data_IF_709650189889
#
_entry.id   IF_709650189889
#
_cell.length_a   1.000
_cell.length_b   1.000
_cell.length_c   1.000
_cell.angle_alpha   90.00
_cell.angle_beta   90.00
_cell.angle_gamma   90.00
#
_symmetry.space_group_name_H-M   'P 1'
#
loop_
_entity.id
_entity.type
_entity.pdbx_description
1 polymer ?
#
# COMPACT_ATOMS: atom_id res chain seq x y z
N UNK A 1 -5.72 24.50 -51.17
CA UNK A 1 -4.35 24.85 -51.76
C UNK A 1 -3.56 23.78 -51.13
N UNK A 2 -3.54 24.26 -49.72
CA UNK A 2 -2.88 22.84 -48.70
C UNK A 2 -3.27 21.27 -48.79
N UNK A 3 -4.41 20.73 -49.44
CA UNK A 3 -5.05 19.73 -49.49
C UNK A 3 -3.98 18.86 -50.75
N UNK A 4 -3.84 19.53 -51.73
CA UNK A 4 -2.95 19.40 -52.95
C UNK A 4 -1.45 19.42 -52.73
N UNK A 5 -1.00 19.93 -51.88
CA UNK A 5 0.25 20.16 -52.53
C UNK A 5 1.10 20.14 -50.55
N UNK A 6 -0.13 19.76 -49.59
CA UNK A 6 1.06 19.79 -48.39
C UNK A 6 1.53 21.11 -47.70
N UNK A 7 2.20 20.65 -46.56
CA UNK A 7 3.01 21.88 -46.27
C UNK A 7 2.41 23.01 -44.92
N UNK A 8 1.48 22.28 -44.60
CA UNK A 8 0.86 23.55 -43.36
C UNK A 8 1.72 23.60 -42.44
N UNK A 9 2.38 22.13 -42.12
CA UNK A 9 3.68 22.30 -41.11
C UNK A 9 4.79 23.15 -41.45
N UNK A 10 4.74 23.68 -42.51
CA UNK A 10 5.85 24.58 -43.16
C UNK A 10 5.73 25.87 -42.46
N UNK A 11 4.56 26.42 -42.70
CA UNK A 11 3.50 27.58 -42.61
C UNK A 11 3.54 28.09 -41.44
N UNK A 12 2.54 26.93 -40.36
CA UNK A 12 2.81 26.90 -39.08
C UNK A 12 3.90 27.05 -38.13
N UNK A 13 4.98 26.51 -38.66
CA UNK A 13 6.12 26.96 -37.84
C UNK A 13 6.91 27.96 -37.73
N UNK A 14 6.71 28.60 -36.30
CA UNK A 14 7.54 30.08 -36.32
C UNK A 14 9.13 30.14 -36.84
N UNK A 15 9.28 30.60 -38.18
CA UNK A 15 10.52 30.61 -38.55
C UNK A 15 11.33 31.76 -38.11
N UNK A 16 12.56 31.73 -37.40
CA UNK A 16 13.39 32.59 -36.70
C UNK A 16 13.41 33.97 -37.11
N UNK A 17 12.99 34.98 -36.03
CA UNK A 17 12.82 36.52 -36.26
C UNK A 17 13.98 37.22 -37.51
N UNK A 18 15.21 37.02 -37.90
CA UNK A 18 16.02 37.12 -38.41
C UNK A 18 15.62 37.32 -40.18
N UNK A 19 15.42 35.63 -40.47
CA UNK A 19 14.48 35.35 -41.38
C UNK A 19 13.52 35.90 -42.06
N UNK A 20 12.38 36.02 -40.79
CA UNK A 20 11.30 36.52 -41.43
C UNK A 20 11.41 38.13 -41.35
N UNK A 21 12.49 39.04 -41.11
CA UNK A 21 12.82 40.46 -41.15
C UNK A 21 14.40 40.81 -42.16
N UNK A 22 14.05 39.54 -43.08
CA UNK A 22 15.07 39.50 -43.72
C UNK A 22 16.44 40.06 -43.66
N UNK A 23 16.82 40.17 -42.21
CA UNK A 23 17.99 40.73 -41.70
C UNK A 23 18.98 39.27 -42.21
N UNK A 24 20.26 39.71 -42.42
CA UNK A 24 21.36 38.74 -42.96
C UNK A 24 22.28 39.04 -42.05
N UNK A 25 22.27 39.65 -40.59
CA UNK A 25 23.51 40.06 -40.11
C UNK A 25 22.38 39.91 -38.18
N UNK A 26 23.37 38.93 -37.67
CA UNK A 26 22.36 39.18 -35.80
C UNK A 26 23.84 40.04 -35.03
N UNK A 27 23.37 41.01 -34.25
CA UNK A 27 24.16 41.23 -33.29
C UNK A 27 24.62 40.97 -32.36
N UNK A 28 26.11 40.20 -31.93
CA UNK A 28 26.47 40.05 -30.62
C UNK A 28 27.22 40.44 -29.95
N UNK A 29 26.59 40.62 -28.84
CA UNK A 29 27.86 42.02 -27.44
C UNK A 29 28.52 40.59 -26.62
N UNK A 30 29.78 40.05 -26.59
CA UNK A 30 30.58 39.52 -25.52
C UNK A 30 30.70 40.18 -24.43
N UNK A 31 30.88 39.71 -22.76
CA UNK A 31 31.74 40.29 -21.89
C UNK A 31 33.38 39.80 -22.36
N UNK A 32 34.05 39.90 -21.87
CA UNK A 32 35.55 40.16 -21.68
C UNK A 32 35.72 38.55 -20.97
N UNK A 33 34.92 37.96 -20.73
CA UNK A 33 35.15 36.63 -19.89
C UNK A 33 34.53 35.93 -21.53
N UNK A 34 34.01 36.18 -22.79
CA UNK A 34 33.93 35.79 -23.47
C UNK A 34 31.94 35.04 -23.26
N UNK A 35 31.14 35.48 -22.47
CA UNK A 35 30.09 35.04 -21.90
C UNK A 35 29.21 36.28 -22.90
N UNK A 36 27.91 36.07 -23.10
CA UNK A 36 27.17 36.40 -24.18
C UNK A 36 26.34 37.74 -23.15
N UNK A 37 26.41 38.74 -23.49
CA UNK A 37 25.32 39.63 -23.03
C UNK A 37 24.27 39.94 -23.73
N UNK A 38 24.61 40.32 -24.82
CA UNK A 38 23.16 40.80 -25.79
C UNK A 38 23.29 39.79 -26.99
N UNK A 39 22.28 39.85 -28.09
CA UNK A 39 21.79 39.43 -29.31
C UNK A 39 21.31 37.90 -29.10
N UNK A 40 22.44 36.61 -28.57
CA UNK A 40 21.72 35.45 -28.37
C UNK A 40 21.17 34.73 -27.34
N UNK A 41 20.07 34.55 -27.07
CA UNK A 41 19.59 33.63 -26.27
C UNK A 41 20.84 32.23 -25.95
N UNK A 42 21.06 32.19 -24.78
CA UNK A 42 22.08 31.19 -24.38
C UNK A 42 21.23 29.54 -24.66
N UNK A 43 21.54 28.74 -25.67
CA UNK A 43 20.86 27.79 -25.93
C UNK A 43 21.33 26.82 -24.61
N UNK A 44 19.90 26.18 -23.75
CA UNK A 44 20.62 25.26 -23.10
C UNK A 44 20.94 24.02 -23.65
N UNK A 45 22.62 23.83 -22.90
CA UNK A 45 22.89 22.55 -23.57
C UNK A 45 22.38 21.10 -23.22
N UNK A 46 21.28 20.90 -23.94
CA UNK A 46 20.57 19.10 -23.58
C UNK A 46 21.79 18.06 -23.88
N UNK A 47 22.15 16.97 -22.68
CA UNK A 47 22.98 16.41 -23.46
C UNK A 47 22.11 15.62 -24.45
N UNK A 48 23.53 14.48 -25.13
CA UNK A 48 22.77 13.32 -26.09
C UNK A 48 21.51 12.68 -25.76
N UNK A 49 21.13 12.54 -24.59
CA UNK A 49 20.43 11.91 -24.00
C UNK A 49 19.16 12.36 -23.50
N UNK A 50 18.34 11.80 -23.91
CA UNK A 50 16.80 12.35 -23.42
C UNK A 50 16.42 12.14 -21.82
N UNK A 51 17.28 12.96 -20.95
CA UNK A 51 17.25 13.42 -19.44
C UNK A 51 15.29 13.42 -19.41
N UNK A 52 15.22 13.51 -18.40
CA UNK A 52 13.46 13.16 -17.34
C UNK A 52 12.37 12.36 -18.00
N UNK A 53 12.93 11.62 -18.91
CA UNK A 53 11.93 10.79 -19.34
C UNK A 53 11.25 9.78 -18.23
N UNK A 54 10.42 10.02 -17.50
CA UNK A 54 9.32 9.54 -17.29
C UNK A 54 8.44 8.28 -17.89
N UNK A 55 8.42 7.15 -17.68
CA UNK A 55 7.89 6.02 -18.03
C UNK A 55 6.13 6.36 -17.51
N UNK A 56 5.19 5.82 -18.21
CA UNK A 56 3.61 5.53 -17.87
C UNK A 56 3.21 6.34 -16.82
N UNK A 57 3.42 7.43 -17.31
CA UNK A 57 2.83 8.99 -16.54
C UNK A 57 3.04 9.00 -15.04
N UNK A 58 3.97 8.44 -14.69
CA UNK A 58 4.58 9.22 -13.48
C UNK A 58 5.36 10.14 -13.46
N UNK A 59 5.49 10.95 -12.26
CA UNK A 59 5.78 12.74 -12.02
C UNK A 59 7.70 12.20 -11.60
N UNK A 60 7.65 10.82 -11.14
CA UNK A 60 9.36 10.57 -10.78
C UNK A 60 9.81 9.53 -10.98
N UNK A 61 10.76 9.58 -11.33
CA UNK A 61 11.79 7.78 -11.76
C UNK A 61 11.64 7.07 -10.68
N UNK A 62 11.69 5.80 -11.25
CA UNK A 62 11.37 4.65 -10.47
C UNK A 62 13.12 4.79 -9.10
N UNK A 63 12.83 4.44 -8.17
CA UNK A 63 14.18 4.72 -7.32
C UNK A 63 13.73 6.06 -6.56
N UNK A 64 12.82 6.79 -6.66
CA UNK A 64 12.64 8.01 -6.05
C UNK A 64 12.11 7.72 -4.36
N UNK A 65 11.39 6.08 -4.31
CA UNK A 65 11.16 6.42 -3.12
C UNK A 65 11.70 5.02 -2.26
N UNK A 66 12.02 5.18 -0.84
CA UNK A 66 12.36 3.96 -0.56
C UNK A 66 11.60 3.44 0.78
N UNK A 67 11.50 2.14 0.84
CA UNK A 67 10.83 1.87 1.93
C UNK A 67 10.64 0.35 2.35
N UNK A 68 10.92 -0.45 3.80
CA UNK A 68 10.79 -1.25 3.87
C UNK A 68 11.74 -2.27 3.37
N UNK A 69 12.65 -1.92 2.58
CA UNK A 69 13.91 -2.48 1.97
C UNK A 69 13.13 -3.18 0.07
N UNK A 70 12.49 -2.15 -0.48
CA UNK A 70 11.62 -1.96 -1.59
C UNK A 70 11.93 -0.37 -2.43
N UNK A 71 12.23 -0.50 -3.60
CA UNK A 71 12.51 0.27 -4.31
C UNK A 71 10.72 0.96 -4.87
N UNK A 72 10.42 2.34 -5.04
CA UNK A 72 9.38 2.79 -5.43
C UNK A 72 9.62 3.50 -6.78
N UNK A 73 8.15 4.46 -7.03
CA UNK A 73 7.87 5.86 -7.27
C UNK A 73 7.42 6.63 -6.50
N UNK A 74 7.81 7.89 -5.90
CA UNK A 74 7.62 9.09 -5.29
C UNK A 74 6.25 9.16 -5.36
N UNK A 75 5.94 9.39 -6.73
CA UNK A 75 4.48 10.42 -7.32
C UNK A 75 3.38 9.63 -6.23
N UNK A 76 3.51 8.03 -6.85
CA UNK A 76 2.15 7.10 -6.65
C UNK A 76 2.42 6.11 -5.29
N UNK A 77 3.77 6.39 -4.86
CA UNK A 77 4.28 5.24 -3.52
C UNK A 77 3.82 3.43 -4.03
N UNK A 78 3.83 3.36 -5.81
CA UNK A 78 3.76 1.89 -6.17
C UNK A 78 5.42 1.28 -6.07
N UNK A 79 4.96 0.15 -5.74
CA UNK A 79 6.58 -0.40 -5.80
C UNK A 79 7.03 -1.98 -6.80
N UNK A 80 6.37 -1.89 -8.09
CA UNK A 80 6.26 -2.58 -8.97
C UNK A 80 7.15 -1.25 -10.12
N UNK A 81 7.48 -2.03 -11.46
CA UNK A 81 8.20 -1.24 -11.73
C UNK A 81 7.16 -1.17 -13.28
N UNK A 82 7.12 -0.28 -14.18
CA UNK A 82 6.50 -0.49 -15.31
C UNK A 82 4.95 -0.73 -14.92
N UNK A 83 4.45 -0.24 -13.63
CA UNK A 83 3.38 0.21 -13.64
C UNK A 83 2.54 1.65 -13.37
N UNK A 84 1.33 1.77 -14.31
CA UNK A 84 0.77 3.28 -14.45
C UNK A 84 0.54 3.91 -13.38
N UNK A 85 1.24 5.05 -13.00
CA UNK A 85 0.78 5.85 -12.42
C UNK A 85 -0.70 5.77 -11.77
N UNK A 86 -0.78 5.57 -10.41
CA UNK A 86 -2.31 5.71 -9.75
C UNK A 86 -2.38 6.98 -8.98
N UNK A 87 -2.00 8.71 -9.36
CA UNK A 87 -1.68 9.20 -8.73
C UNK A 87 -1.91 9.81 -7.28
N UNK A 88 -2.56 10.39 -6.60
CA UNK A 88 -3.04 10.78 -5.31
C UNK A 88 -3.51 9.70 -4.84
N UNK A 89 -4.48 9.46 -5.76
CA UNK A 89 -5.46 7.48 -4.74
C UNK A 89 -4.07 6.45 -3.85
N UNK A 90 -2.94 6.49 -4.96
CA UNK A 90 -1.67 5.52 -4.56
C UNK A 90 -1.08 6.39 -3.63
N UNK A 91 -0.93 7.56 -3.90
CA UNK A 91 -0.02 8.04 -2.56
C UNK A 91 -1.01 8.57 -1.24
N UNK A 92 -2.43 8.43 -1.27
CA UNK A 92 -3.01 8.30 0.10
C UNK A 92 -3.11 7.02 0.68
N UNK A 93 -3.22 5.83 -0.33
CA UNK A 93 -2.86 4.52 -0.29
C UNK A 93 -1.67 3.96 0.78
N UNK A 94 -0.61 4.71 0.19
CA UNK A 94 0.89 4.60 0.64
C UNK A 94 0.85 5.50 1.88
N UNK A 95 0.19 6.31 2.35
CA UNK A 95 0.20 6.93 3.36
C UNK A 95 -0.01 6.30 4.72
N UNK A 96 -1.74 5.83 4.50
CA UNK A 96 -2.10 4.76 4.72
C UNK A 96 -1.38 3.52 5.50
N UNK A 97 -0.58 3.30 4.62
CA UNK A 97 0.25 2.02 4.86
C UNK A 97 1.51 2.16 5.16
N UNK A 98 1.86 3.10 5.51
CA UNK A 98 3.12 3.73 5.57
C UNK A 98 2.98 3.82 7.76
N UNK A 99 1.14 4.68 7.74
CA UNK A 99 1.01 4.86 9.54
C UNK A 99 0.68 3.50 9.61
N UNK A 100 0.49 2.22 8.96
CA UNK A 100 -0.28 1.09 9.56
C UNK A 100 0.94 0.51 10.36
N UNK A 101 2.25 0.97 10.38
CA UNK A 101 3.43 -0.24 11.44
C UNK A 101 4.41 0.84 11.75
N UNK A 102 4.10 0.16 13.17
CA UNK A 102 4.46 -0.90 14.02
C UNK A 102 3.87 -0.62 15.16
N UNK A 103 2.52 -1.10 15.40
CA UNK A 103 1.51 -1.83 16.58
C UNK A 103 0.16 -1.28 16.97
N UNK A 104 0.07 -0.82 15.34
CA UNK A 104 -1.19 -0.05 15.97
C UNK A 104 -1.79 -0.33 13.98
N UNK A 105 -2.81 -2.28 14.44
CA UNK A 105 -3.49 -2.07 13.45
C UNK A 105 -5.12 -1.13 14.01
N UNK A 106 -5.15 -0.55 13.02
CA UNK A 106 -6.68 -0.55 13.53
C UNK A 106 -7.95 -1.74 13.10
N UNK A 107 -7.63 -2.52 14.16
CA UNK A 107 -8.43 -3.81 14.11
C UNK A 107 -9.28 -3.12 15.41
N UNK A 108 -9.08 -1.81 16.17
CA UNK A 108 -10.14 -2.22 16.70
C UNK A 108 -11.58 -1.93 16.74
N UNK A 109 -12.04 -0.80 15.10
CA UNK A 109 -12.85 -0.27 15.36
C UNK A 109 -14.29 -1.31 14.81
N UNK A 110 -13.77 -1.88 13.76
CA UNK A 110 -14.61 -3.06 12.88
C UNK A 110 -14.79 -3.96 13.57
N UNK A 111 -13.63 -5.00 14.66
CA UNK A 111 -13.56 -5.48 15.03
C UNK A 111 -14.94 -5.39 16.95
N UNK A 112 -14.72 -3.90 17.12
CA UNK A 112 -15.30 -3.54 18.27
C UNK A 112 -16.78 -3.74 17.52
N UNK A 113 -17.46 -3.40 16.39
CA UNK A 113 -18.81 -3.80 15.83
C UNK A 113 -19.46 -5.01 15.87
N UNK A 114 -18.19 -6.19 15.03
CA UNK A 114 -18.64 -6.97 15.25
C UNK A 114 -18.68 -8.32 16.33
N UNK A 115 -17.93 -7.82 17.21
CA UNK A 115 -18.34 -8.08 18.87
C UNK A 115 -19.35 -7.76 19.34
N UNK A 116 -19.53 -7.09 19.41
CA UNK A 116 -21.18 -6.10 19.84
C UNK A 116 -22.40 -6.30 19.05
N UNK A 117 -22.13 -6.88 17.84
CA UNK A 117 -22.91 -7.54 17.05
C UNK A 117 -23.46 -9.00 17.60
N UNK A 118 -22.28 -10.09 17.59
CA UNK A 118 -22.09 -11.23 18.04
C UNK A 118 -22.43 -11.16 19.99
N UNK A 119 -22.74 -10.22 20.33
CA UNK A 119 -22.71 -10.16 21.97
C UNK A 119 -24.74 -9.59 22.15
N UNK A 120 -24.78 -9.16 21.20
CA UNK A 120 -26.30 -8.80 21.33
C UNK A 120 -26.92 -9.91 20.84
N UNK A 121 -26.23 -11.22 19.39
CA UNK A 121 -27.08 -11.93 19.31
C UNK A 121 -26.86 -13.24 20.02
N UNK A 122 -25.98 -13.35 20.90
CA UNK A 122 -25.86 -14.32 22.50
C UNK A 122 -26.55 -13.63 23.33
N UNK A 123 -26.69 -12.33 23.39
CA UNK A 123 -27.90 -12.21 24.56
C UNK A 123 -29.16 -12.76 24.48
N UNK A 124 -29.83 -12.31 22.82
CA UNK A 124 -30.89 -12.30 22.50
C UNK A 124 -31.32 -14.07 22.67
N UNK A 125 -30.66 -14.81 22.32
CA UNK A 125 -30.25 -16.23 22.50
C UNK A 125 -30.28 -16.30 23.62
N UNK A 126 -29.57 -16.13 24.20
CA UNK A 126 -29.79 -16.77 25.88
C UNK A 126 -31.28 -16.17 26.89
N UNK A 127 -31.80 -14.90 26.37
CA UNK A 127 -32.97 -14.40 26.73
C UNK A 127 -34.62 -15.23 26.10
N UNK A 128 -34.19 -15.85 25.38
CA UNK A 128 -35.37 -16.94 24.29
C UNK A 128 -34.96 -17.99 25.17
N UNK A 129 -33.78 -18.93 26.15
CA UNK A 129 -33.89 -19.76 26.41
C UNK A 129 -34.42 -19.86 28.11
N UNK A 130 -34.91 -18.80 28.43
CA UNK A 130 -35.54 -19.26 29.58
C UNK A 130 -37.12 -18.88 29.75
N UNK A 131 -37.50 -18.46 28.48
CA UNK A 131 -38.87 -18.66 28.17
C UNK A 131 -39.17 -20.40 27.90
N UNK A 132 -38.41 -20.89 27.35
CA UNK A 132 -38.22 -22.42 26.81
C UNK A 132 -38.36 -23.69 27.75
N UNK A 133 -37.79 -23.14 29.08
CA UNK A 133 -37.42 -23.98 29.98
C UNK A 133 -38.86 -24.08 30.92
N UNK A 134 -39.96 -23.19 30.45
CA UNK A 134 -41.36 -23.70 31.98
C UNK A 134 -42.53 -24.49 31.21
N UNK A 135 -41.88 -25.25 29.37
CA UNK A 135 -42.92 -26.27 29.15
C UNK A 135 -41.85 -27.33 28.76
N UNK A 136 -42.25 -28.79 28.92
CA UNK A 136 -41.99 -29.81 28.12
C UNK A 136 -41.44 -31.11 29.23
N UNK A 137 -41.74 -31.17 30.27
CA UNK A 137 -40.94 -32.30 30.54
C UNK A 137 -41.71 -33.61 29.81
N UNK A 138 -40.60 -33.89 28.77
CA UNK A 138 -40.89 -35.26 27.67
C UNK A 138 -39.90 -35.57 27.76
N UNK A 139 -39.80 -37.63 28.37
CA UNK A 139 -38.77 -38.34 28.40
C UNK A 139 -38.48 -38.77 26.50
N UNK A 140 -37.64 -38.69 26.02
CA UNK A 140 -36.85 -39.44 25.09
C UNK A 140 -35.81 -39.97 25.35
N UNK A 141 -35.76 -41.34 25.23
CA UNK A 141 -34.59 -42.39 25.35
C UNK A 141 -33.50 -42.09 24.04
N UNK A 142 -32.24 -42.47 24.48
CA UNK A 142 -31.21 -43.33 23.60
C UNK A 142 -31.27 -43.47 22.13
N UNK A 143 -30.52 -43.44 21.62
CA UNK A 143 -30.41 -43.54 19.91
C UNK A 143 -29.06 -42.88 19.67
N UNK A 144 -27.93 -43.74 19.63
CA UNK A 144 -26.67 -43.44 18.69
C UNK A 144 -26.69 -43.67 16.60
N UNK A 145 -26.42 -41.73 16.85
CA UNK A 145 -26.10 -41.85 15.69
C UNK A 145 -24.70 -41.57 15.45
N UNK A 146 -23.74 -42.05 14.69
CA UNK A 146 -22.42 -41.81 14.76
C UNK A 146 -22.73 -41.06 12.82
N UNK A 147 -22.61 -39.84 12.63
CA UNK A 147 -22.46 -39.55 11.52
C UNK A 147 -20.83 -38.56 11.39
N UNK A 148 -20.05 -39.10 10.46
CA UNK A 148 -18.73 -38.84 10.58
C UNK A 148 -18.64 -37.51 9.97
N UNK A 149 -18.40 -36.51 9.71
CA UNK A 149 -17.75 -35.48 9.16
C UNK A 149 -16.29 -35.02 9.68
N UNK A 150 -15.04 -34.93 8.44
CA UNK A 150 -14.40 -34.24 9.38
C UNK A 150 -13.99 -33.06 9.69
N UNK A 151 -12.86 -32.82 10.53
CA UNK A 151 -13.47 -31.50 11.31
C UNK A 151 -11.78 -31.08 11.98
N UNK A 152 -11.08 -30.43 11.50
CA UNK A 152 -9.71 -29.64 12.48
C UNK A 152 -9.70 -29.58 13.40
N UNK A 153 -8.61 -29.48 13.95
CA UNK A 153 -7.90 -29.41 15.39
C UNK A 153 -8.99 -28.94 16.70
N UNK A 154 -9.44 -30.15 16.99
CA UNK A 154 -10.42 -29.77 18.36
C UNK A 154 -9.05 -30.10 19.10
N UNK A 155 -8.40 -28.87 19.70
CA UNK A 155 -7.69 -28.62 20.68
C UNK A 155 -8.05 -29.81 21.89
N UNK A 156 -7.33 -30.97 22.69
CA UNK A 156 -8.08 -31.65 23.49
C UNK A 156 -7.52 -30.82 24.61
N UNK A 157 -8.62 -30.10 25.38
CA UNK A 157 -8.15 -28.86 26.40
C UNK A 157 -7.77 -29.82 27.69
N UNK A 158 -8.42 -31.33 27.34
CA UNK A 158 -8.07 -32.13 28.62
C UNK A 158 -6.51 -32.97 29.05
N UNK A 159 -5.94 -33.09 27.85
CA UNK A 159 -4.63 -33.67 27.46
C UNK A 159 -3.42 -31.87 27.69
N UNK A 160 -4.11 -31.11 27.28
CA UNK A 160 -3.33 -29.40 27.51
C UNK A 160 -3.52 -29.20 28.94
N UNK A 161 -4.63 -29.41 29.64
CA UNK A 161 -4.69 -29.15 31.23
C UNK A 161 -3.80 -30.20 32.51
N UNK A 162 -3.38 -31.35 31.54
CA UNK A 162 -2.97 -32.82 31.96
C UNK A 162 -1.18 -32.11 31.88
N UNK A 163 -0.96 -31.73 30.94
CA UNK A 163 0.81 -31.62 30.70
C UNK A 163 1.09 -30.20 31.97
N UNK A 164 -0.17 -29.11 31.49
CA UNK A 164 0.29 -27.92 32.19
C UNK A 164 0.68 -28.21 33.49
N UNK A 165 -0.44 -29.04 34.51
CA UNK A 165 -0.38 -29.85 35.67
C UNK A 165 0.94 -30.67 35.90
N UNK A 166 1.38 -31.44 35.12
CA UNK A 166 2.78 -32.19 35.09
C UNK A 166 4.05 -31.29 34.87
N UNK A 167 4.03 -29.85 34.48
CA UNK A 167 4.91 -29.18 34.04
C UNK A 167 5.15 -28.36 35.41
N UNK A 168 4.13 -27.99 36.29
CA UNK A 168 3.79 -27.11 37.78
C UNK A 168 4.32 -28.82 38.40
N UNK A 169 4.19 -29.49 38.57
CA UNK A 169 5.00 -30.70 39.48
C UNK A 169 5.77 -31.03 39.53
N UNK A 170 6.92 -30.33 37.99
CA UNK A 170 7.71 -30.66 37.61
C UNK A 170 9.27 -29.20 38.08
N UNK A 171 8.29 -28.70 37.87
CA UNK A 171 8.66 -27.14 38.27
C UNK A 171 8.87 -26.85 39.78
N UNK A 172 8.08 -27.23 40.81
CA UNK A 172 8.16 -27.56 42.37
C UNK A 172 9.48 -27.86 42.74
N UNK A 173 10.13 -28.67 42.21
CA UNK A 173 11.29 -29.53 43.02
C UNK A 173 12.61 -28.92 42.56
N UNK A 174 12.93 -27.24 42.77
CA UNK A 174 14.07 -26.99 42.35
C UNK A 174 14.37 -25.97 43.51
N UNK A 175 14.59 -25.91 44.58
CA UNK A 175 14.93 -25.31 45.63
C UNK A 175 15.56 -25.72 46.98
N UNK A 176 16.48 -26.47 46.50
CA UNK A 176 17.66 -26.87 47.57
C UNK A 176 19.36 -26.87 47.41
N UNK A 177 19.43 -25.79 47.78
CA UNK A 177 20.94 -25.72 48.51
C UNK A 177 21.98 -25.43 47.44
N UNK A 178 22.74 -24.76 48.20
CA UNK A 178 24.11 -24.71 48.64
C UNK A 178 24.48 -23.16 49.38
N UNK A 179 24.94 -22.85 50.37
CA UNK A 179 25.51 -22.03 51.25
C UNK A 179 26.61 -22.32 52.14
N UNK A 180 27.89 -22.10 52.23
CA UNK A 180 29.42 -22.32 52.46
C UNK A 180 29.40 -23.45 51.71
#
# INVERSE_FOLDING_TARGET
MFDQYGGEEYASKKLPTPLLLGQTENYVEYSQDGSIIKGQERKVLNSKYEEDKVTNNHTMVWGSLWHNGRWGFGCCGQFIRNSYCTGEVGRKAFEDQRGARIGQSPMCEASSLAVHAMAQHMAARAAAKTEEKASEVRKVSMGDRNEGKGGVDTFDKKRLSKALKEEERRGGGGGGGRRR
#
